data_IF_705937989142
#
_entry.id   IF_705937989142
#
_cell.length_a   1.000
_cell.length_b   1.000
_cell.length_c   1.000
_cell.angle_alpha   90.00
_cell.angle_beta   90.00
_cell.angle_gamma   90.00
#
_symmetry.space_group_name_H-M   'P 1'
#
loop_
_entity.id
_entity.type
_entity.pdbx_description
1 polymer ?
#
# COMPACT_ATOMS: atom_id res chain seq x y z
N UNK A 1 -49.15 60.15 -9.62
CA UNK A 1 -50.45 58.77 -9.79
C UNK A 1 -49.22 57.64 -9.56
N UNK A 2 -49.49 56.50 -8.47
CA UNK A 2 -49.06 55.28 -8.06
C UNK A 2 -49.72 54.61 -9.91
N UNK A 3 -48.68 53.98 -10.42
CA UNK A 3 -49.19 53.34 -11.78
C UNK A 3 -50.04 51.70 -10.84
N UNK A 4 -51.57 51.28 -11.21
CA UNK A 4 -52.23 50.92 -11.58
C UNK A 4 -51.95 49.73 -11.82
N UNK A 5 -51.94 48.98 -11.01
CA UNK A 5 -51.70 47.66 -11.13
C UNK A 5 -52.30 46.69 -12.12
N UNK A 6 -51.08 46.04 -13.50
CA UNK A 6 -52.08 45.70 -14.68
C UNK A 6 -52.16 44.07 -13.94
N UNK A 7 -53.72 43.95 -13.86
CA UNK A 7 -54.42 42.76 -13.64
C UNK A 7 -54.76 41.92 -15.34
N UNK A 8 -54.64 40.47 -15.30
CA UNK A 8 -54.82 39.74 -14.17
C UNK A 8 -53.52 39.11 -13.64
N UNK A 9 -53.42 39.27 -12.18
CA UNK A 9 -52.62 38.96 -11.64
C UNK A 9 -51.93 37.42 -11.78
N UNK A 10 -50.88 36.81 -12.20
CA UNK A 10 -50.17 35.92 -12.90
C UNK A 10 -50.75 34.46 -12.05
N UNK A 11 -51.58 33.50 -12.19
CA UNK A 11 -51.73 32.70 -11.25
C UNK A 11 -51.07 31.26 -11.68
N UNK A 12 -49.73 31.22 -12.53
CA UNK A 12 -48.64 30.51 -12.31
C UNK A 12 -47.86 30.85 -11.28
N UNK A 13 -47.71 29.09 -10.81
CA UNK A 13 -46.58 29.19 -9.70
C UNK A 13 -45.48 30.38 -10.18
N UNK A 14 -44.88 31.00 -9.50
CA UNK A 14 -43.76 32.04 -9.45
C UNK A 14 -42.44 31.34 -8.88
N UNK A 15 -41.76 30.69 -9.81
CA UNK A 15 -40.43 30.13 -9.09
C UNK A 15 -39.47 31.37 -9.27
N UNK A 16 -39.31 32.05 -8.00
CA UNK A 16 -38.61 33.25 -8.32
C UNK A 16 -37.77 32.49 -6.67
N UNK A 17 -36.49 32.96 -6.78
CA UNK A 17 -34.94 32.63 -5.74
C UNK A 17 -35.49 33.34 -4.79
N UNK A 18 -35.40 33.53 -3.61
CA UNK A 18 -35.72 34.17 -2.50
C UNK A 18 -34.42 34.84 -2.09
N UNK A 19 -34.37 36.05 -1.99
CA UNK A 19 -33.29 36.81 -1.60
C UNK A 19 -32.54 35.97 -0.52
N UNK A 20 -32.90 35.31 0.41
CA UNK A 20 -32.15 34.57 1.64
C UNK A 20 -32.68 32.91 1.33
N UNK A 21 -31.96 32.04 1.70
CA UNK A 21 -32.18 30.73 2.39
C UNK A 21 -32.84 30.91 3.26
N UNK A 22 -33.09 29.46 3.72
CA UNK A 22 -34.07 29.04 4.84
C UNK A 22 -32.75 27.75 5.34
N UNK A 23 -32.75 27.34 6.50
CA UNK A 23 -31.25 26.35 6.98
C UNK A 23 -32.41 25.44 7.53
N UNK A 24 -33.50 25.49 7.54
CA UNK A 24 -34.54 24.52 8.29
C UNK A 24 -35.24 23.69 6.55
N UNK A 25 -35.19 24.48 5.32
CA UNK A 25 -35.84 23.72 4.64
C UNK A 25 -34.81 23.42 3.95
N UNK A 26 -33.24 23.37 3.88
CA UNK A 26 -32.21 23.00 3.22
C UNK A 26 -32.21 20.90 3.16
N UNK A 27 -32.15 20.16 4.39
CA UNK A 27 -32.59 18.68 4.66
C UNK A 27 -33.64 18.16 3.63
N UNK A 28 -34.68 18.83 4.20
CA UNK A 28 -35.89 18.38 3.15
C UNK A 28 -35.90 18.73 1.93
N UNK A 29 -35.28 19.39 0.91
CA UNK A 29 -34.73 20.25 -0.45
C UNK A 29 -33.48 18.97 -0.93
N UNK A 30 -32.91 18.31 -0.73
CA UNK A 30 -31.61 17.93 -0.79
C UNK A 30 -32.11 16.40 -1.54
N UNK A 31 -31.55 16.18 -2.68
CA UNK A 31 -31.95 15.07 -3.34
C UNK A 31 -31.12 13.80 -2.82
N UNK A 32 -29.56 14.04 -2.40
CA UNK A 32 -29.39 13.24 -1.80
C UNK A 32 -29.13 12.76 0.14
N UNK A 33 -28.91 14.14 0.34
CA UNK A 33 -29.13 14.47 1.24
C UNK A 33 -27.66 13.79 2.12
N UNK A 34 -26.62 13.36 1.88
CA UNK A 34 -25.31 13.04 2.21
C UNK A 34 -24.58 13.81 3.37
N UNK A 35 -25.09 15.54 3.08
CA UNK A 35 -24.36 16.63 4.05
C UNK A 35 -25.54 16.68 4.86
N UNK A 36 -25.41 16.67 5.98
CA UNK A 36 -26.43 17.24 7.22
C UNK A 36 -26.28 17.89 7.93
N UNK A 37 -24.70 18.60 8.44
CA UNK A 37 -23.95 18.69 9.27
C UNK A 37 -24.44 20.49 9.53
N UNK A 38 -24.89 20.98 10.92
CA UNK A 38 -25.11 22.17 10.85
C UNK A 38 -24.36 23.70 9.98
N UNK A 39 -23.20 23.37 10.11
CA UNK A 39 -22.40 24.19 8.98
C UNK A 39 -22.69 24.40 7.66
N UNK A 40 -22.91 23.14 7.15
CA UNK A 40 -23.46 22.99 5.93
C UNK A 40 -24.80 23.17 5.45
N UNK A 41 -25.44 23.25 6.49
CA UNK A 41 -26.83 23.78 6.42
C UNK A 41 -26.77 25.46 6.35
N UNK A 42 -25.93 25.82 7.37
CA UNK A 42 -25.87 27.30 6.91
C UNK A 42 -25.24 27.74 5.54
N UNK A 43 -24.16 26.96 5.50
CA UNK A 43 -23.39 27.02 3.87
C UNK A 43 -24.72 27.15 3.08
N UNK A 44 -25.36 26.14 2.61
CA UNK A 44 -26.30 25.90 1.68
C UNK A 44 -27.29 27.14 1.71
N UNK A 45 -27.28 27.73 2.96
CA UNK A 45 -28.92 29.23 3.24
C UNK A 45 -27.88 30.41 2.44
N UNK A 46 -26.74 30.46 2.90
CA UNK A 46 -25.51 31.15 2.51
C UNK A 46 -25.78 31.63 1.56
N UNK A 47 -25.80 30.23 0.32
CA UNK A 47 -25.50 30.03 -1.05
C UNK A 47 -26.56 30.68 -1.80
N UNK A 48 -27.70 30.73 -1.45
CA UNK A 48 -29.02 30.99 -1.73
C UNK A 48 -28.95 32.71 -2.12
N UNK A 49 -28.48 33.36 -0.76
CA UNK A 49 -27.95 35.11 -1.00
C UNK A 49 -26.91 35.14 -2.15
N UNK A 50 -26.12 34.46 -1.80
CA UNK A 50 -24.70 34.74 -2.64
C UNK A 50 -25.50 34.39 -3.92
N UNK A 51 -25.88 33.57 -4.97
CA UNK A 51 -26.30 33.33 -5.92
C UNK A 51 -27.47 34.10 -6.42
N UNK A 52 -28.33 34.60 -5.47
CA UNK A 52 -29.17 35.64 -6.25
C UNK A 52 -28.97 37.49 -6.30
N UNK A 53 -27.78 37.44 -4.80
CA UNK A 53 -26.91 38.44 -5.56
C UNK A 53 -26.13 38.59 -6.79
N UNK A 54 -25.48 38.07 -7.04
CA UNK A 54 -24.36 37.47 -8.14
C UNK A 54 -25.28 37.48 -9.19
N UNK A 55 -26.38 36.42 -9.55
CA UNK A 55 -27.29 36.95 -11.20
C UNK A 55 -28.21 37.82 -11.19
N UNK A 56 -27.81 38.89 -10.57
CA UNK A 56 -28.64 39.98 -10.11
C UNK A 56 -30.07 40.27 -10.00
N UNK A 57 -30.60 39.37 -8.79
CA UNK A 57 -31.57 39.19 -7.97
C UNK A 57 -32.34 40.38 -7.70
N UNK A 58 -31.37 41.61 -7.04
CA UNK A 58 -32.19 42.61 -7.03
C UNK A 58 -32.84 43.56 -7.65
N UNK A 59 -32.54 42.92 -9.14
CA UNK A 59 -33.05 44.14 -10.49
C UNK A 59 -33.65 43.41 -11.02
N UNK A 60 -33.93 42.17 -11.62
CA UNK A 60 -34.75 41.05 -11.75
C UNK A 60 -35.08 39.56 -11.33
N UNK A 61 -36.29 39.41 -11.00
CA UNK A 61 -36.73 37.87 -10.76
C UNK A 61 -35.73 37.34 -11.37
N UNK A 62 -35.26 35.70 -10.67
CA UNK A 62 -34.24 34.36 -11.25
C UNK A 62 -35.29 33.49 -10.80
N UNK A 63 -35.43 33.03 -12.13
CA UNK A 63 -36.53 31.95 -12.05
C UNK A 63 -36.01 30.15 -11.22
N UNK A 64 -35.21 30.30 -10.62
CA UNK A 64 -34.53 29.13 -9.85
C UNK A 64 -35.45 29.50 -8.68
N UNK A 65 -35.59 28.02 -8.20
CA UNK A 65 -35.90 27.98 -6.50
C UNK A 65 -34.57 27.65 -5.40
N UNK A 66 -34.99 28.44 -4.09
CA UNK A 66 -34.09 27.51 -3.12
C UNK A 66 -33.94 26.70 -3.03
N UNK A 67 -34.36 25.46 -3.38
CA UNK A 67 -34.20 24.13 -3.62
C UNK A 67 -32.98 23.38 -4.24
N UNK A 68 -32.62 24.11 -5.18
CA UNK A 68 -32.34 24.23 -6.54
C UNK A 68 -30.92 24.19 -6.36
N UNK A 69 -30.59 25.74 -5.51
CA UNK A 69 -29.32 25.95 -5.16
C UNK A 69 -28.82 25.28 -3.97
N UNK A 70 -29.77 24.53 -2.95
CA UNK A 70 -29.26 23.90 -2.13
C UNK A 70 -28.61 22.44 -2.59
N UNK A 71 -29.30 21.96 -3.84
CA UNK A 71 -28.63 20.49 -4.50
C UNK A 71 -27.48 21.13 -5.53
N UNK A 72 -27.26 22.17 -5.91
CA UNK A 72 -26.15 22.72 -6.38
C UNK A 72 -24.98 22.69 -5.53
N UNK A 73 -25.35 23.04 -4.26
CA UNK A 73 -24.04 23.56 -3.06
C UNK A 73 -23.76 22.39 -2.65
N UNK A 74 -24.60 21.17 -2.73
CA UNK A 74 -24.35 19.54 -2.18
C UNK A 74 -23.52 19.08 -3.25
N UNK A 75 -23.54 19.13 -4.47
CA UNK A 75 -23.07 18.54 -5.69
C UNK A 75 -21.56 18.73 -5.89
N UNK A 76 -21.85 20.45 -5.43
CA UNK A 76 -20.21 21.01 -5.42
C UNK A 76 -19.17 20.47 -4.35
N UNK A 77 -20.08 20.32 -2.91
CA UNK A 77 -19.38 19.44 -2.10
C UNK A 77 -18.78 18.51 -2.33
N UNK A 78 -19.61 17.47 -3.29
CA UNK A 78 -19.17 16.07 -3.60
C UNK A 78 -17.95 15.89 -4.42
N UNK A 79 -18.13 16.72 -5.76
CA UNK A 79 -17.45 16.98 -6.60
C UNK A 79 -15.94 17.36 -5.86
N UNK A 80 -16.25 18.67 -4.85
CA UNK A 80 -14.51 18.94 -4.22
C UNK A 80 -14.34 17.64 -3.19
N UNK A 81 -14.98 16.84 -3.25
CA UNK A 81 -14.67 15.81 -2.05
C UNK A 81 -13.82 14.36 -3.03
N UNK A 82 -14.87 14.56 -3.97
CA UNK A 82 -14.20 13.58 -5.24
C UNK A 82 -12.66 13.74 -5.82
N UNK A 83 -12.45 15.65 -5.92
CA UNK A 83 -11.47 15.35 -6.45
C UNK A 83 -9.99 15.77 -5.72
N UNK A 84 -10.11 16.03 -4.63
CA UNK A 84 -9.33 15.85 -2.97
C UNK A 84 -9.15 13.86 -2.55
N UNK A 85 -10.00 13.29 -2.95
CA UNK A 85 -9.66 11.88 -2.80
C UNK A 85 -9.05 11.09 -3.78
N UNK A 86 -8.87 11.92 -4.86
CA UNK A 86 -7.97 11.31 -5.82
C UNK A 86 -7.07 11.48 -5.86
N UNK A 87 -7.01 13.28 -5.45
CA UNK A 87 -5.83 13.62 -5.30
C UNK A 87 -4.82 12.89 -4.36
N UNK A 88 -5.66 12.82 -3.41
CA UNK A 88 -4.88 11.87 -1.67
C UNK A 88 -4.78 10.81 -1.62
N UNK A 89 -5.45 9.41 -2.92
CA UNK A 89 -5.26 8.13 -3.38
C UNK A 89 -4.02 8.22 -4.36
N UNK A 90 -3.70 9.01 -5.42
CA UNK A 90 -2.50 9.42 -6.00
C UNK A 90 -1.53 9.43 -5.17
N UNK A 91 -1.58 9.91 -4.07
CA UNK A 91 0.12 10.61 -2.94
C UNK A 91 -0.26 8.87 -1.93
N UNK A 92 -0.80 8.27 -2.16
CA UNK A 92 -0.62 7.08 -0.61
C UNK A 92 -0.68 5.96 -1.17
N UNK A 93 -1.61 5.77 -2.38
CA UNK A 93 -1.88 4.38 -3.01
C UNK A 93 -0.46 3.45 -2.61
N UNK A 94 0.33 3.73 -3.35
CA UNK A 94 1.84 2.61 -3.24
C UNK A 94 2.29 2.72 -1.58
N UNK A 95 2.18 3.30 -0.87
CA UNK A 95 2.13 2.62 0.93
C UNK A 95 0.74 1.82 1.20
N UNK A 96 0.01 2.50 0.74
CA UNK A 96 -1.70 1.90 1.38
C UNK A 96 -1.70 0.34 0.71
N UNK A 97 -0.84 -0.25 -0.15
CA UNK A 97 -1.46 -1.67 -1.03
C UNK A 97 -1.21 -2.39 0.06
N UNK A 98 -2.31 -3.32 0.22
CA UNK A 98 -2.73 -4.52 1.01
C UNK A 98 -3.08 -4.21 2.42
N UNK A 99 -2.86 -2.73 2.65
CA UNK A 99 -4.07 -3.06 4.13
C UNK A 99 -5.16 -2.95 4.06
N UNK A 100 -5.79 -2.42 5.22
CA UNK A 100 -7.27 -3.38 5.28
C UNK A 100 -8.19 -1.96 4.39
N UNK A 101 -9.46 -2.68 3.89
CA UNK A 101 -10.44 -1.96 2.53
C UNK A 101 -11.54 -1.30 3.67
N UNK A 102 -12.03 -0.41 3.11
CA UNK A 102 -13.66 -0.18 3.48
C UNK A 102 -14.73 -0.82 2.88
N UNK A 103 -16.06 -0.94 3.55
CA UNK A 103 -17.55 -0.97 2.94
C UNK A 103 -17.63 0.48 3.31
N UNK A 104 -18.61 0.51 2.32
CA UNK A 104 -19.62 1.94 1.61
C UNK A 104 -21.00 1.19 1.49
N UNK A 105 -22.13 2.10 1.98
CA UNK A 105 -23.13 2.26 1.31
C UNK A 105 -23.73 3.07 -0.07
N UNK A 106 -24.39 3.31 -0.89
CA UNK A 106 -24.88 3.75 -1.78
C UNK A 106 -24.61 5.74 -1.68
N UNK A 107 -24.50 5.99 -0.61
CA UNK A 107 -24.35 7.41 -0.29
C UNK A 107 -22.56 7.57 -0.20
N UNK A 108 -21.26 6.34 -0.33
CA UNK A 108 -19.95 6.47 0.00
C UNK A 108 -19.97 6.97 1.46
N UNK A 109 -20.59 6.51 2.13
CA UNK A 109 -20.34 6.39 3.78
C UNK A 109 -19.72 4.90 3.99
N UNK A 110 -18.58 4.86 4.86
CA UNK A 110 -18.46 3.98 5.16
C UNK A 110 -19.02 3.36 6.47
N UNK A 111 -19.62 1.89 6.36
CA UNK A 111 -20.65 1.26 6.67
C UNK A 111 -19.59 0.39 7.58
N UNK A 112 -18.88 -0.42 7.46
CA UNK A 112 -17.77 -1.50 7.93
C UNK A 112 -16.62 -0.75 7.72
N UNK A 113 -15.75 -1.86 8.57
CA UNK A 113 -14.35 -1.63 8.16
C UNK A 113 -13.20 -0.15 8.38
N UNK A 114 -13.88 0.54 8.67
CA UNK A 114 -12.91 1.93 9.52
C UNK A 114 -11.56 1.59 9.44
N UNK A 115 -10.48 1.66 8.86
CA UNK A 115 -9.01 1.45 9.57
C UNK A 115 -8.62 2.28 10.40
N UNK A 116 -9.31 3.68 10.68
CA UNK A 116 -9.07 4.45 11.56
C UNK A 116 -9.16 3.87 13.19
N UNK A 117 -9.97 3.21 13.05
CA UNK A 117 -10.36 2.35 14.42
C UNK A 117 -10.78 3.03 15.58
N UNK A 118 -11.33 4.51 15.01
CA UNK A 118 -11.71 6.11 15.81
C UNK A 118 -13.15 6.39 15.07
N UNK A 119 -14.10 6.10 16.03
CA UNK A 119 -15.55 6.80 15.82
C UNK A 119 -15.58 8.09 15.08
N UNK A 120 -16.28 8.18 14.33
CA UNK A 120 -16.43 10.04 13.73
C UNK A 120 -15.07 9.86 13.19
N UNK A 121 -14.08 9.49 12.66
CA UNK A 121 -13.16 10.14 12.01
C UNK A 121 -12.95 9.79 10.78
N UNK A 122 -13.14 10.40 9.61
CA UNK A 122 -12.80 9.93 7.81
C UNK A 122 -11.27 9.46 7.74
N UNK A 123 -10.81 8.66 7.07
CA UNK A 123 -9.83 8.11 7.25
C UNK A 123 -9.03 9.05 5.86
N UNK A 124 -9.58 9.68 4.79
CA UNK A 124 -9.47 10.75 4.30
C UNK A 124 -8.18 11.69 4.83
N UNK A 125 -8.83 12.21 6.22
CA UNK A 125 -8.41 13.31 6.53
C UNK A 125 -6.92 13.42 7.71
N UNK A 126 -6.40 11.73 7.81
CA UNK A 126 -5.76 11.65 8.15
C UNK A 126 -4.33 11.67 7.16
N UNK A 127 -3.13 12.10 8.12
CA UNK A 127 -1.73 11.60 7.21
C UNK A 127 -1.80 10.07 7.34
N UNK A 128 -1.13 9.86 6.32
CA UNK A 128 -0.71 7.80 6.33
C UNK A 128 0.51 8.25 6.50
N UNK A 129 1.28 6.95 7.75
CA UNK A 129 2.38 6.88 8.28
C UNK A 129 3.08 6.31 6.43
N UNK A 130 3.90 7.01 6.18
CA UNK A 130 5.27 6.61 5.17
C UNK A 130 5.15 5.23 5.43
N UNK A 131 5.19 4.30 4.75
CA UNK A 131 5.45 2.78 4.51
C UNK A 131 5.63 2.48 3.34
N UNK A 132 7.11 1.22 3.13
CA UNK A 132 7.34 0.99 2.04
C UNK A 132 7.02 -0.47 2.08
N UNK A 133 5.54 -0.03 1.53
CA UNK A 133 4.42 -1.14 1.35
C UNK A 133 4.56 -1.76 -0.10
N UNK A 134 4.79 -1.28 -0.77
CA UNK A 134 4.75 -1.99 -1.96
C UNK A 134 6.03 -2.21 -2.25
N UNK A 135 7.67 -1.35 -1.70
CA UNK A 135 8.93 -1.95 -1.99
C UNK A 135 9.63 -3.19 -1.02
N UNK A 136 8.86 -3.50 0.24
CA UNK A 136 8.82 -4.40 1.54
C UNK A 136 7.80 -5.47 0.25
N UNK A 137 6.51 -5.06 -0.31
CA UNK A 137 6.60 -6.95 -0.96
C UNK A 137 7.56 -6.99 -1.96
N UNK A 138 8.33 -6.27 -2.60
CA UNK A 138 9.07 -6.60 -3.40
C UNK A 138 10.20 -7.26 -2.89
N UNK A 139 10.88 -6.56 -2.07
CA UNK A 139 11.98 -7.26 -1.13
C UNK A 139 11.58 -8.93 -0.39
N UNK A 140 10.46 -8.88 0.07
CA UNK A 140 10.08 -9.86 1.05
C UNK A 140 9.89 -11.29 -0.20
N UNK A 141 9.36 -11.14 -1.59
CA UNK A 141 9.29 -11.64 -2.55
C UNK A 141 10.86 -12.22 -3.00
N UNK A 142 11.75 -11.18 -3.01
CA UNK A 142 13.14 -11.35 -3.26
C UNK A 142 13.88 -12.00 -1.76
N UNK A 143 13.60 -12.04 -0.80
CA UNK A 143 14.08 -12.78 0.34
C UNK A 143 13.46 -14.14 0.08
N UNK A 144 11.75 -14.60 -0.18
CA UNK A 144 11.66 -15.84 -0.35
C UNK A 144 12.52 -16.47 -1.12
N UNK A 145 12.88 -15.85 -2.22
CA UNK A 145 13.69 -16.92 -3.08
C UNK A 145 15.18 -17.24 -2.62
N UNK A 146 15.75 -16.20 -1.92
CA UNK A 146 17.02 -16.73 -1.11
C UNK A 146 17.10 -17.38 -0.15
N UNK A 147 15.74 -18.15 0.51
CA UNK A 147 15.64 -19.28 1.54
C UNK A 147 15.60 -18.41 3.09
N UNK A 148 15.89 -17.38 3.13
CA UNK A 148 14.88 -16.49 4.34
C UNK A 148 13.98 -16.04 4.54
N UNK A 149 12.91 -17.04 3.85
CA UNK A 149 11.33 -17.08 4.96
C UNK A 149 10.69 -15.28 4.28
N UNK A 150 10.58 -15.00 3.17
CA UNK A 150 9.99 -13.55 3.18
C UNK A 150 8.10 -14.48 3.14
N UNK A 151 8.02 -13.80 2.53
CA UNK A 151 6.44 -14.19 1.89
C UNK A 151 5.59 -15.78 2.29
N UNK A 152 6.77 -16.46 1.56
CA UNK A 152 6.12 -18.14 1.67
C UNK A 152 7.32 -18.52 2.73
N UNK A 153 6.61 -19.67 3.38
CA UNK A 153 6.66 -20.57 4.53
C UNK A 153 7.70 -21.35 4.25
N UNK A 154 9.01 -21.50 4.50
CA UNK A 154 9.84 -22.27 4.68
C UNK A 154 9.81 -23.58 5.62
N UNK A 155 9.54 -24.55 4.96
CA UNK A 155 9.20 -26.05 5.33
C UNK A 155 10.92 -27.09 5.80
N UNK A 156 10.51 -27.64 6.36
CA UNK A 156 11.60 -28.76 6.79
C UNK A 156 11.15 -29.98 7.09
N UNK A 157 11.79 -31.02 5.98
CA UNK A 157 11.68 -32.50 5.95
C UNK A 157 12.67 -33.40 6.26
N UNK A 158 12.78 -34.47 6.81
CA UNK A 158 14.27 -35.24 6.85
C UNK A 158 13.70 -36.97 6.16
N UNK A 159 14.47 -37.65 5.80
CA UNK A 159 14.59 -38.57 5.28
C UNK A 159 15.93 -39.59 5.64
N UNK A 160 15.92 -40.93 5.41
CA UNK A 160 17.40 -41.91 5.98
C UNK A 160 17.63 -42.25 4.91
N UNK A 161 19.27 -41.97 4.47
CA UNK A 161 19.84 -42.65 3.62
C UNK A 161 19.73 -44.65 3.38
N UNK A 162 19.14 -45.10 2.61
CA UNK A 162 19.14 -46.49 2.50
C UNK A 162 20.51 -47.00 1.84
N UNK A 163 21.33 -47.99 2.56
CA UNK A 163 22.37 -48.43 1.78
C UNK A 163 21.92 -49.05 0.53
N UNK A 164 22.44 -48.73 -0.51
CA UNK A 164 22.22 -49.00 -2.12
C UNK A 164 21.24 -48.28 -2.58
N UNK A 165 20.70 -47.61 -2.20
CA UNK A 165 20.02 -45.88 -2.65
C UNK A 165 21.06 -45.17 -2.34
N UNK A 166 21.18 -44.32 -3.56
CA UNK A 166 22.05 -43.06 -4.19
C UNK A 166 20.90 -42.29 -4.82
N UNK A 167 19.86 -42.18 -5.01
CA UNK A 167 18.81 -41.30 -6.14
C UNK A 167 18.12 -41.62 -5.39
N UNK A 168 17.07 -40.24 -4.49
CA UNK A 168 16.26 -39.59 -4.23
C UNK A 168 15.34 -38.86 -4.93
N UNK A 169 14.31 -39.26 -4.76
CA UNK A 169 13.16 -38.24 -5.49
C UNK A 169 12.25 -37.31 -4.24
N UNK A 170 13.01 -36.13 -3.89
CA UNK A 170 12.52 -35.40 -2.50
C UNK A 170 10.88 -34.67 -2.66
N UNK A 171 10.62 -35.03 -3.97
CA UNK A 171 9.20 -34.35 -3.93
C UNK A 171 8.24 -35.60 -3.73
N UNK A 172 8.53 -36.95 -3.96
CA UNK A 172 7.55 -38.13 -3.19
C UNK A 172 7.99 -38.14 -1.84
N UNK A 173 9.17 -37.97 -1.29
CA UNK A 173 9.64 -38.08 0.14
C UNK A 173 8.72 -37.15 1.02
N UNK A 174 8.57 -36.02 0.39
CA UNK A 174 7.91 -34.51 0.79
C UNK A 174 6.43 -34.56 0.42
N UNK A 175 6.10 -35.20 -0.60
CA UNK A 175 4.33 -35.47 -0.77
C UNK A 175 3.95 -36.79 0.21
N UNK A 176 4.58 -37.78 0.35
CA UNK A 176 4.74 -38.89 1.41
C UNK A 176 4.07 -38.25 2.36
N UNK A 177 5.43 -37.43 2.72
CA UNK A 177 5.18 -37.13 4.42
C UNK A 177 4.27 -36.01 4.98
N UNK A 178 3.40 -35.55 4.06
CA UNK A 178 2.59 -34.56 3.56
C UNK A 178 1.64 -35.48 4.25
N UNK A 179 0.71 -36.26 3.65
CA UNK A 179 0.13 -37.23 3.24
C UNK A 179 -0.23 -37.80 4.91
N UNK A 180 1.07 -38.25 4.88
CA UNK A 180 0.44 -39.13 6.15
C UNK A 180 0.80 -38.68 7.66
N UNK A 181 1.14 -37.18 7.58
CA UNK A 181 1.46 -36.48 8.49
C UNK A 181 2.69 -37.25 9.48
N UNK A 182 3.85 -37.37 8.51
CA UNK A 182 4.94 -38.23 9.01
C UNK A 182 6.17 -38.13 8.63
N UNK A 183 7.20 -37.50 9.05
CA UNK A 183 8.62 -37.34 9.01
C UNK A 183 9.05 -38.50 8.84
N UNK A 184 9.99 -38.73 7.34
CA UNK A 184 10.29 -39.85 6.85
C UNK A 184 11.62 -40.61 7.76
N UNK A 185 12.10 -39.32 8.26
CA UNK A 185 13.94 -39.55 8.73
C UNK A 185 13.58 -39.54 10.25
N UNK A 186 12.96 -38.89 10.92
CA UNK A 186 12.51 -38.80 12.33
C UNK A 186 11.37 -38.95 12.89
N UNK A 187 10.22 -39.41 12.15
CA UNK A 187 9.06 -40.15 12.63
C UNK A 187 8.06 -39.38 12.93
N UNK A 188 8.41 -37.96 13.37
CA UNK A 188 7.82 -37.00 13.28
C UNK A 188 6.02 -36.49 12.62
N UNK A 189 5.20 -36.10 13.22
CA UNK A 189 4.25 -34.68 12.64
C UNK A 189 4.94 -33.96 12.07
N UNK A 190 4.97 -33.82 11.07
CA UNK A 190 4.70 -32.14 10.13
C UNK A 190 4.47 -31.40 9.75
N UNK A 191 4.50 -29.90 10.30
CA UNK A 191 4.21 -28.66 9.78
C UNK A 191 3.36 -28.50 8.93
N UNK A 192 3.77 -29.22 7.59
CA UNK A 192 3.32 -28.90 6.44
C UNK A 192 2.45 -30.11 5.93
N UNK A 193 1.69 -30.87 6.52
CA UNK A 193 0.39 -32.01 6.52
C UNK A 193 -0.40 -31.10 5.58
N UNK A 194 -0.83 -32.33 4.37
CA UNK A 194 -1.78 -32.03 3.43
C UNK A 194 -1.91 -30.68 2.36
N UNK A 195 -0.43 -29.38 2.90
CA UNK A 195 -0.16 -28.46 2.07
C UNK A 195 0.18 -29.07 0.71
N UNK A 196 1.45 -29.93 0.55
CA UNK A 196 1.66 -30.32 -0.78
C UNK A 196 1.20 -30.54 -2.10
N UNK A 197 0.13 -31.42 -1.65
CA UNK A 197 -0.35 -32.05 -2.56
C UNK A 197 0.38 -32.75 -4.24
N UNK A 198 -0.75 -32.24 -5.50
CA UNK A 198 -0.10 -31.95 -6.28
C UNK A 198 1.03 -30.78 -6.69
N UNK A 199 1.49 -29.96 -5.69
CA UNK A 199 2.54 -28.34 -5.93
C UNK A 199 4.09 -29.35 -5.90
N UNK A 200 4.52 -28.58 -6.91
CA UNK A 200 6.04 -28.79 -6.93
C UNK A 200 6.32 -27.91 -6.34
N UNK A 201 7.76 -28.50 -5.16
CA UNK A 201 8.03 -28.38 -4.32
C UNK A 201 9.81 -26.98 -4.82
N UNK A 202 9.99 -26.11 -3.89
CA UNK A 202 11.44 -25.39 -4.54
C UNK A 202 12.21 -25.77 -3.41
N UNK A 203 13.37 -26.31 -3.50
CA UNK A 203 14.29 -27.01 -2.54
C UNK A 203 15.24 -25.84 -2.16
N UNK A 204 15.22 -25.60 -1.36
CA UNK A 204 16.40 -24.12 -0.84
C UNK A 204 17.20 -24.54 -0.37
N UNK A 205 17.70 -25.76 0.81
CA UNK A 205 18.52 -26.47 1.14
C UNK A 205 18.38 -27.56 1.52
N UNK A 206 19.85 -28.19 1.04
CA UNK A 206 19.63 -29.56 1.50
C UNK A 206 21.20 -29.87 2.42
N UNK A 207 21.02 -30.54 3.58
CA UNK A 207 22.42 -30.17 4.62
C UNK A 207 21.91 -32.24 5.25
N UNK A 208 23.16 -32.00 5.70
CA UNK A 208 23.45 -33.57 7.27
C UNK A 208 23.88 -32.69 8.27
N UNK A 209 23.71 -32.75 9.68
CA UNK A 209 24.33 -32.40 10.78
C UNK A 209 24.92 -33.91 11.37
N UNK A 210 26.14 -34.09 11.40
CA UNK A 210 26.56 -35.04 12.42
C UNK A 210 26.80 -34.57 13.85
N UNK A 211 26.77 -35.25 15.09
CA UNK A 211 27.14 -34.65 16.38
C UNK A 211 28.65 -34.54 16.13
N UNK A 212 29.12 -35.27 15.12
CA UNK A 212 30.68 -34.62 15.31
C UNK A 212 31.48 -33.55 13.94
N UNK A 213 29.99 -33.07 13.70
CA UNK A 213 30.48 -31.88 13.40
C UNK A 213 30.66 -30.59 14.22
N UNK A 214 31.41 -30.67 15.64
CA UNK A 214 31.87 -29.56 16.16
C UNK A 214 32.96 -29.40 15.24
N UNK A 215 32.80 -27.94 15.55
CA UNK A 215 34.34 -27.20 14.52
C UNK A 215 35.89 -27.66 15.98
N UNK A 216 36.29 -28.59 15.36
CA UNK A 216 37.71 -28.93 16.28
C UNK A 216 38.72 -28.07 15.40
N UNK A 217 39.33 -27.32 15.98
CA UNK A 217 40.67 -26.75 15.68
C UNK A 217 41.82 -27.82 15.61
N UNK A 218 41.87 -29.16 16.12
CA UNK A 218 42.21 -30.14 16.18
C UNK A 218 41.88 -31.53 15.87
N UNK A 219 41.36 -31.55 14.90
CA UNK A 219 40.23 -32.35 14.50
C UNK A 219 40.92 -33.61 14.11
N UNK A 220 40.56 -34.38 15.48
CA UNK A 220 41.10 -36.26 15.47
C UNK A 220 39.99 -36.76 16.59
N UNK A 221 39.80 -38.29 16.13
CA UNK A 221 39.02 -38.88 16.89
C UNK A 221 39.65 -40.71 16.64
N UNK A 222 40.71 -40.60 17.64
CA UNK A 222 41.54 -41.97 17.94
C UNK A 222 42.62 -41.87 18.41
N UNK A 223 42.92 -41.67 19.75
CA UNK A 223 43.91 -42.07 20.57
C UNK A 223 45.63 -41.95 19.96
N UNK A 224 46.20 -40.84 19.84
CA UNK A 224 47.61 -40.39 19.71
C UNK A 224 47.63 -39.99 18.37
N UNK A 225 47.66 -38.08 18.91
CA UNK A 225 48.72 -37.50 18.77
C UNK A 225 48.80 -36.32 19.16
N UNK A 226 49.63 -36.26 20.75
CA UNK A 226 49.44 -34.59 20.92
C UNK A 226 50.19 -34.00 19.39
N UNK A 227 50.06 -32.45 20.03
CA UNK A 227 51.26 -31.51 19.07
C UNK A 227 52.54 -31.71 20.06
N UNK A 228 53.74 -32.62 19.76
CA UNK A 228 54.48 -32.72 20.58
C UNK A 228 55.50 -33.78 19.86
N UNK A 229 56.36 -33.48 19.50
CA UNK A 229 58.16 -34.15 18.78
C UNK A 229 57.99 -35.44 19.04
N UNK A 230 56.92 -36.40 19.59
CA UNK A 230 57.18 -37.58 19.81
C UNK A 230 58.33 -38.02 20.91
N UNK A 231 59.30 -36.59 21.00
CA UNK A 231 60.17 -36.94 21.73
C UNK A 231 60.43 -37.61 23.05
N UNK A 232 59.71 -36.96 24.26
CA UNK A 232 59.45 -38.25 25.50
C UNK A 232 57.99 -39.06 25.93
N UNK A 233 57.98 -39.61 24.81
CA UNK A 233 56.61 -40.33 24.36
C UNK A 233 56.81 -41.88 25.32
N UNK A 234 56.89 -41.68 26.42
CA UNK A 234 57.04 -42.75 27.36
C UNK A 234 56.92 -43.41 28.31
N UNK A 235 57.41 -42.09 29.66
CA UNK A 235 57.12 -42.58 31.38
C UNK A 235 56.66 -41.08 32.01
N UNK A 236 56.29 -39.95 31.18
CA UNK A 236 55.62 -38.88 32.26
C UNK A 236 54.35 -38.71 31.11
N UNK A 237 53.23 -38.40 31.64
CA UNK A 237 52.03 -38.20 30.47
C UNK A 237 51.70 -36.53 29.98
N UNK A 238 51.90 -35.59 30.93
CA UNK A 238 51.91 -34.57 31.04
C UNK A 238 52.74 -33.58 31.54
N UNK A 239 53.61 -33.29 30.17
CA UNK A 239 54.73 -31.84 30.46
C UNK A 239 54.28 -30.86 29.69
N UNK A 240 53.74 -29.97 30.44
CA UNK A 240 52.93 -28.45 29.36
C UNK A 240 54.43 -27.72 28.35
N UNK A 241 54.48 -27.98 26.78
CA UNK A 241 55.29 -27.51 26.35
C UNK A 241 54.71 -26.40 25.57
N UNK A 242 55.30 -25.34 25.52
CA UNK A 242 54.62 -23.78 24.89
C UNK A 242 55.33 -23.98 23.48
N UNK A 243 54.85 -24.08 22.66
CA UNK A 243 55.29 -23.62 21.09
C UNK A 243 54.77 -22.82 20.23
N UNK A 244 55.77 -21.54 20.14
CA UNK A 244 56.12 -20.41 18.87
C UNK A 244 55.68 -21.27 17.68
N UNK A 245 54.04 -21.30 17.68
CA UNK A 245 54.03 -21.93 15.83
C UNK A 245 53.82 -20.42 15.18
N UNK A 246 54.88 -20.37 14.22
CA UNK A 246 54.67 -18.98 13.24
C UNK A 246 53.59 -19.16 12.47
N UNK A 247 52.67 -18.04 12.24
CA UNK A 247 51.77 -17.91 11.29
C UNK A 247 51.25 -18.72 10.02
N UNK A 248 52.66 -18.91 9.24
CA UNK A 248 52.26 -19.62 8.09
C UNK A 248 52.41 -20.73 8.23
N UNK A 249 52.58 -21.18 8.98
CA UNK A 249 52.75 -22.73 9.61
C UNK A 249 51.16 -22.93 10.15
N UNK A 250 50.70 -22.36 10.82
CA UNK A 250 49.44 -22.52 11.20
C UNK A 250 47.93 -22.39 9.62
N UNK A 251 48.61 -21.66 8.48
CA UNK A 251 47.88 -21.30 7.50
C UNK A 251 47.99 -22.75 6.10
N UNK A 252 49.92 -23.18 6.57
CA UNK A 252 49.94 -23.97 5.60
C UNK A 252 49.23 -25.81 6.21
N UNK A 253 49.12 -25.59 7.43
CA UNK A 253 48.50 -26.91 8.06
C UNK A 253 47.00 -26.67 7.88
N UNK A 254 46.45 -25.73 7.94
CA UNK A 254 45.29 -25.40 7.42
C UNK A 254 44.58 -26.00 5.64
N UNK A 255 45.74 -25.30 5.09
CA UNK A 255 45.20 -25.99 4.00
C UNK A 255 45.60 -27.33 3.48
N UNK A 256 47.02 -27.86 3.78
CA UNK A 256 47.01 -29.65 4.10
C UNK A 256 45.88 -30.19 5.12
N UNK A 257 44.82 -29.72 6.21
CA UNK A 257 43.56 -30.14 6.17
C UNK A 257 42.68 -30.25 5.45
N UNK A 258 42.35 -29.41 4.67
CA UNK A 258 41.75 -28.83 3.47
C UNK A 258 41.34 -30.03 2.75
N UNK A 259 42.88 -30.46 2.26
CA UNK A 259 43.75 -31.11 1.11
C UNK A 259 42.91 -32.50 1.35
N UNK A 260 43.61 -32.93 2.83
CA UNK A 260 43.32 -34.01 3.35
C UNK A 260 41.72 -34.27 3.78
N UNK A 261 40.51 -33.47 3.75
CA UNK A 261 39.26 -33.77 3.94
C UNK A 261 38.78 -34.02 2.29
N UNK A 262 39.31 -33.45 1.26
CA UNK A 262 39.36 -33.87 -0.36
C UNK A 262 40.00 -35.19 -0.76
N UNK A 263 40.69 -35.34 -0.04
CA UNK A 263 41.42 -36.66 -0.34
C UNK A 263 41.74 -37.79 0.13
N UNK A 264 41.13 -37.92 1.61
CA UNK A 264 41.53 -38.89 2.78
C UNK A 264 39.89 -39.20 3.12
N UNK A 265 38.81 -38.49 3.57
CA UNK A 265 37.74 -38.53 4.14
C UNK A 265 36.90 -39.28 3.36
N UNK A 266 36.77 -38.95 1.96
CA UNK A 266 35.58 -39.40 1.03
C UNK A 266 35.08 -37.77 0.77
N UNK A 267 35.49 -37.38 0.05
CA UNK A 267 34.25 -35.79 -0.36
C UNK A 267 32.93 -36.34 -0.49
N UNK A 268 32.26 -36.33 0.88
CA UNK A 268 30.44 -36.42 0.77
C UNK A 268 30.00 -35.02 0.22
N UNK A 269 29.67 -35.17 -0.87
CA UNK A 269 29.09 -34.46 -2.08
C UNK A 269 27.14 -34.90 -2.12
N UNK A 270 26.61 -33.93 -2.67
CA UNK A 270 25.44 -33.97 -3.71
C UNK A 270 24.97 -34.00 -4.93
N UNK A 271 24.33 -33.98 -5.46
CA UNK A 271 23.40 -33.10 -6.43
C UNK A 271 22.39 -33.03 -6.93
N UNK A 272 21.79 -31.58 -7.31
CA UNK A 272 20.51 -30.99 -6.75
C UNK A 272 19.71 -31.14 -8.62
N UNK A 273 19.04 -32.15 -9.07
CA UNK A 273 18.63 -32.18 -10.38
C UNK A 273 16.91 -32.26 -10.15
N UNK A 274 16.36 -31.43 -10.51
CA UNK A 274 14.70 -31.20 -10.63
C UNK A 274 14.19 -32.05 -9.80
N UNK A 275 15.12 -31.41 -8.70
CA UNK A 275 13.84 -32.07 -7.17
C UNK A 275 14.23 -33.77 -6.96
N UNK A 276 15.54 -34.05 -7.82
CA UNK A 276 16.38 -35.52 -7.65
C UNK A 276 17.93 -35.26 -7.06
N UNK A 277 18.13 -36.04 -5.53
CA UNK A 277 18.48 -35.65 -4.67
C UNK A 277 19.79 -37.01 -5.02
N UNK A 278 20.87 -37.05 -5.45
CA UNK A 278 21.73 -37.74 -5.78
C UNK A 278 23.21 -37.72 -4.93
N UNK A 279 23.78 -38.61 -3.97
CA UNK A 279 24.72 -38.94 -3.17
C UNK A 279 25.96 -39.19 -3.07
N UNK A 280 26.99 -38.58 -2.94
CA UNK A 280 28.27 -39.04 -2.97
C UNK A 280 29.13 -39.34 -1.96
N UNK A 281 29.87 -40.33 -1.66
CA UNK A 281 30.11 -41.40 -2.45
C UNK A 281 28.37 -42.23 -2.57
N UNK A 282 28.35 -43.43 -2.69
CA UNK A 282 27.58 -44.32 -3.01
C UNK A 282 27.19 -45.17 -1.41
N UNK A 283 25.88 -44.83 -0.97
CA UNK A 283 25.80 -44.90 0.44
C UNK A 283 25.89 -46.52 0.61
N UNK A 284 26.79 -47.02 1.56
CA UNK A 284 27.25 -48.74 1.70
C UNK A 284 26.37 -48.90 2.89
N UNK A 285 25.40 -49.74 3.43
CA UNK A 285 24.57 -50.50 4.59
C UNK A 285 25.69 -50.38 5.51
N UNK A 286 25.34 -50.16 6.41
CA UNK A 286 26.13 -50.21 7.60
C UNK A 286 27.28 -49.27 7.43
N UNK A 287 28.02 -48.19 6.80
CA UNK A 287 28.63 -47.82 6.73
C UNK A 287 28.99 -45.92 6.92
N UNK A 288 27.30 -45.69 7.26
CA UNK A 288 27.16 -44.14 6.87
C UNK A 288 27.14 -43.32 8.66
N UNK A 289 28.17 -43.10 8.67
CA UNK A 289 28.03 -41.93 10.33
C UNK A 289 26.82 -41.05 10.32
N UNK A 290 25.82 -41.22 8.97
CA UNK A 290 25.08 -40.35 8.69
C UNK A 290 23.52 -40.85 8.55
N UNK A 291 22.73 -40.92 9.67
CA UNK A 291 21.49 -41.44 9.54
C UNK A 291 20.29 -40.34 8.78
N UNK A 292 20.69 -39.30 8.70
CA UNK A 292 19.52 -38.19 8.21
C UNK A 292 19.96 -37.12 7.80
N UNK A 293 19.28 -36.87 6.68
CA UNK A 293 19.03 -35.82 5.45
C UNK A 293 18.39 -34.80 5.86
N UNK A 294 18.30 -33.54 5.34
CA UNK A 294 17.63 -32.49 6.48
C UNK A 294 17.24 -31.61 4.75
N UNK A 295 16.24 -31.67 4.29
CA UNK A 295 15.93 -30.62 3.20
C UNK A 295 14.86 -29.58 3.80
N UNK A 296 15.40 -28.11 3.40
CA UNK A 296 14.46 -26.93 3.31
C UNK A 296 13.51 -26.78 1.81
N UNK A 297 12.31 -26.49 2.41
CA UNK A 297 11.72 -26.15 0.84
C UNK A 297 11.22 -25.37 1.36
N UNK A 298 10.40 -24.80 0.12
CA UNK A 298 9.22 -24.02 -0.22
C UNK A 298 7.83 -24.58 -0.78
N UNK A 299 6.48 -24.18 -0.95
CA UNK A 299 5.52 -24.50 -1.16
C UNK A 299 4.93 -23.89 -1.65
N UNK A 300 4.96 -23.25 -3.26
CA UNK A 300 4.94 -22.02 -3.50
C UNK A 300 2.93 -21.93 -3.97
N UNK A 301 2.70 -20.89 -3.53
CA UNK A 301 1.33 -20.61 -3.24
C UNK A 301 1.00 -19.99 -4.30
N UNK A 302 -0.50 -19.68 -4.28
CA UNK A 302 -0.79 -18.81 -5.47
C UNK A 302 -0.77 -17.67 -5.16
N UNK A 303 -0.68 -16.30 -6.34
CA UNK A 303 -0.60 -14.47 -5.50
C UNK A 303 -1.14 -14.17 -4.83
N UNK A 304 -2.88 -15.15 -4.99
CA UNK A 304 -4.21 -14.99 -4.45
C UNK A 304 -4.02 -15.14 -3.08
N UNK A 305 -3.54 -16.16 -2.67
CA UNK A 305 -3.81 -17.27 -1.86
C UNK A 305 -2.54 -16.40 -0.29
N UNK A 306 -3.57 -16.44 0.41
CA UNK A 306 -2.53 -16.26 1.98
C UNK A 306 -2.58 -17.53 2.91
N UNK A 307 -1.29 -17.75 3.51
CA UNK A 307 -1.30 -18.20 4.59
C UNK A 307 -2.43 -18.02 5.52
N UNK A 308 -2.97 -19.01 6.15
CA UNK A 308 -3.63 -18.91 7.27
C UNK A 308 -2.83 -18.14 8.55
N UNK A 309 -1.44 -18.48 8.71
CA UNK A 309 -0.41 -18.12 9.84
C UNK A 309 -0.12 -16.83 9.55
N UNK A 310 0.03 -16.40 8.45
CA UNK A 310 0.62 -15.08 8.39
C UNK A 310 0.12 -14.63 6.52
N UNK A 311 -0.66 -13.30 6.93
CA UNK A 311 -1.36 -12.56 6.08
C UNK A 311 -0.36 -11.30 5.41
N UNK A 312 -0.06 -11.50 4.47
CA UNK A 312 0.40 -10.57 3.49
C UNK A 312 0.16 -9.45 2.92
N UNK A 313 -1.60 -9.47 2.83
CA UNK A 313 -2.23 -8.18 2.69
C UNK A 313 -2.83 -8.23 1.48
N UNK A 314 -2.85 -9.74 0.56
CA UNK A 314 -3.18 -10.07 -0.55
C UNK A 314 -4.44 -9.23 -0.87
N UNK A 315 -5.30 -9.37 0.24
CA UNK A 315 -6.56 -9.26 0.60
C UNK A 315 -7.24 -7.80 0.96
N UNK A 316 -6.01 -6.88 0.64
CA UNK A 316 -5.87 -5.68 1.24
C UNK A 316 -6.42 -5.26 -0.17
N UNK A 317 -5.94 -3.24 0.38
CA UNK A 317 -6.27 -2.43 -1.16
C UNK A 317 -5.62 -3.03 -2.08
N UNK A 318 -6.20 -2.87 -3.05
CA UNK A 318 -5.14 -3.31 -4.52
C UNK A 318 -5.33 -2.23 -5.34
N UNK A 319 -6.37 -1.58 -5.05
CA UNK A 319 -6.37 -0.42 -6.49
C UNK A 319 -7.18 1.18 -5.91
N UNK A 320 -7.78 1.74 -6.72
CA UNK A 320 -8.40 2.89 -6.45
C UNK A 320 -9.77 2.83 -5.18
N UNK A 321 -10.35 1.65 -6.29
CA UNK A 321 -11.98 1.11 -5.69
C UNK A 321 -11.83 0.34 -4.38
N UNK A 322 -11.11 -0.01 -3.70
CA UNK A 322 -10.73 -0.93 -2.62
C UNK A 322 -10.48 0.37 -1.46
N UNK A 323 -10.08 1.87 -2.04
CA UNK A 323 -9.48 2.73 -0.76
C UNK A 323 -10.43 3.17 0.31
N UNK A 324 -10.07 3.15 1.34
CA UNK A 324 -11.64 3.44 2.27
C UNK A 324 -11.26 4.91 2.24
N UNK A 325 -11.45 6.07 1.29
CA UNK A 325 -11.71 7.18 1.20
C UNK A 325 -13.67 7.26 1.05
N UNK A 326 -14.13 7.74 2.24
CA UNK A 326 -15.29 8.79 2.01
C UNK A 326 -15.55 9.79 1.68
N UNK A 327 -16.63 10.36 1.63
CA UNK A 327 -16.46 11.76 1.31
C UNK A 327 -15.75 12.92 2.67
N UNK A 328 -15.62 13.64 2.02
CA UNK A 328 -14.82 14.54 3.16
C UNK A 328 -16.39 15.45 3.63
N UNK A 329 -16.21 15.13 5.29
CA UNK A 329 -17.17 15.55 5.86
C UNK A 329 -17.01 17.28 5.66
N UNK A 330 -18.02 18.32 5.67
CA UNK A 330 -18.10 19.37 5.62
C UNK A 330 -17.71 20.36 6.34
N UNK A 331 -17.44 19.74 7.58
CA UNK A 331 -16.89 20.46 8.69
C UNK A 331 -15.60 20.93 8.76
N UNK A 332 -14.57 20.02 7.96
CA UNK A 332 -13.19 19.50 7.97
C UNK A 332 -12.88 20.51 7.03
N UNK A 333 -13.67 21.00 5.65
CA UNK A 333 -13.11 21.75 4.55
C UNK A 333 -13.34 22.72 5.28
N UNK A 334 -11.31 23.26 4.50
CA UNK A 334 -10.60 24.83 5.18
C UNK A 334 -11.37 25.96 4.03
N UNK A 335 -10.95 27.50 4.31
CA UNK A 335 -12.51 28.40 3.71
C UNK A 335 -11.50 28.58 2.50
N UNK A 336 -10.33 27.86 1.89
CA UNK A 336 -10.47 27.99 0.51
C UNK A 336 -10.64 26.55 -0.41
N UNK A 337 -10.93 25.59 0.47
CA UNK A 337 -12.28 24.73 -0.60
C UNK A 337 -13.72 25.35 -0.31
N UNK A 338 -13.68 25.62 0.98
CA UNK A 338 -15.62 26.29 0.78
C UNK A 338 -15.30 27.35 -0.08
N UNK A 339 -14.61 28.30 0.02
CA UNK A 339 -14.36 29.54 -1.55
C UNK A 339 -14.50 28.93 -2.57
N UNK A 340 -13.80 27.74 -2.72
CA UNK A 340 -14.17 26.44 -4.32
C UNK A 340 -15.83 25.97 -4.68
N UNK A 341 -16.05 25.60 -3.22
CA UNK A 341 -17.46 24.92 -3.66
C UNK A 341 -18.66 26.34 -3.77
N UNK A 342 -18.00 27.41 -3.52
CA UNK A 342 -19.06 28.31 -3.23
C UNK A 342 -19.24 29.03 -4.72
N UNK A 343 -17.79 29.41 -5.64
CA UNK A 343 -18.12 29.99 -6.99
C UNK A 343 -18.65 28.25 -7.73
N UNK A 344 -18.09 26.79 -7.52
CA UNK A 344 -18.85 25.68 -8.03
C UNK A 344 -20.10 25.83 -8.57
N UNK A 345 -20.84 26.26 -6.81
CA UNK A 345 -22.34 25.78 -6.75
C UNK A 345 -22.64 27.19 -7.80
N UNK A 346 -22.29 28.35 -7.77
CA UNK A 346 -22.51 29.58 -8.63
C UNK A 346 -23.03 29.02 -9.75
N UNK A 347 -21.94 28.52 -10.22
CA UNK A 347 -21.40 28.36 -11.62
C UNK A 347 -22.84 26.90 -11.80
N UNK A 348 -23.25 25.69 -11.26
CA UNK A 348 -24.06 24.79 -11.24
C UNK A 348 -25.47 25.63 -11.30
N UNK A 349 -25.67 26.59 -10.33
CA UNK A 349 -27.01 27.56 -10.37
C UNK A 349 -27.11 28.07 -11.51
N UNK A 350 -25.87 28.43 -12.10
CA UNK A 350 -25.93 29.30 -13.62
C UNK A 350 -26.68 28.05 -14.87
N UNK A 351 -26.07 27.13 -14.68
CA UNK A 351 -26.49 26.06 -15.38
C UNK A 351 -27.85 25.25 -15.30
N UNK A 352 -28.27 25.36 -14.25
CA UNK A 352 -29.50 25.36 -14.33
C UNK A 352 -30.53 26.25 -14.49
N UNK A 353 -30.80 27.60 -14.13
CA UNK A 353 -30.88 28.59 -14.77
C UNK A 353 -31.22 28.97 -16.33
N UNK A 354 -29.79 28.74 -16.93
CA UNK A 354 -29.65 28.43 -18.41
C UNK A 354 -30.62 27.21 -18.97
N UNK A 355 -30.98 26.09 -18.54
CA UNK A 355 -31.78 24.79 -18.72
C UNK A 355 -32.75 25.35 -18.67
N UNK A 356 -33.51 26.67 -17.39
CA UNK A 356 -34.68 26.53 -17.02
C UNK A 356 -35.20 27.72 -18.13
N UNK A 357 -34.36 29.16 -18.52
CA UNK A 357 -34.47 29.50 -19.41
C UNK A 357 -34.38 28.69 -20.80
N UNK A 358 -33.97 28.36 -21.18
CA UNK A 358 -34.27 27.62 -22.94
C UNK A 358 -35.15 27.13 -22.92
N UNK A 359 -36.24 26.64 -21.68
CA UNK A 359 -37.41 25.82 -21.77
C UNK A 359 -38.23 26.81 -22.47
N UNK A 360 -38.36 27.84 -21.62
CA UNK A 360 -39.27 29.27 -21.77
C UNK A 360 -39.19 29.98 -23.42
N UNK A 361 -37.49 30.03 -24.02
CA UNK A 361 -37.24 30.56 -25.72
C UNK A 361 -37.81 31.81 -25.51
N UNK A 362 -38.80 32.83 -25.75
CA UNK A 362 -39.07 34.15 -26.07
C UNK A 362 -40.43 34.47 -25.23
N UNK A 363 -40.20 34.98 -24.09
CA UNK A 363 -41.12 35.67 -23.97
C UNK A 363 -42.15 36.89 -24.80
N UNK A 364 -43.71 36.41 -25.15
CA UNK A 364 -44.51 36.83 -26.03
C UNK A 364 -44.76 38.44 -25.22
N UNK A 365 -44.44 39.74 -25.41
CA UNK A 365 -45.00 40.52 -24.85
C UNK A 365 -46.03 41.65 -25.84
N UNK A 366 -47.17 41.88 -25.40
CA UNK A 366 -48.07 43.25 -26.99
C UNK A 366 -46.71 44.14 -27.67
N UNK A 367 -46.45 43.18 -29.08
CA UNK A 367 -45.75 43.95 -30.11
C UNK A 367 -44.37 43.48 -30.28
N UNK A 368 -44.09 42.72 -29.06
CA UNK A 368 -42.23 42.72 -29.17
C UNK A 368 -42.04 41.76 -28.44
N UNK A 369 -41.01 40.46 -28.71
CA UNK A 369 -40.82 39.25 -28.02
C UNK A 369 -39.09 39.86 -27.33
N UNK A 370 -38.97 39.31 -25.94
CA UNK A 370 -37.70 39.17 -24.62
C UNK A 370 -37.32 38.04 -25.48
N UNK A 371 -36.05 37.50 -25.79
CA UNK A 371 -34.96 36.42 -25.61
C UNK A 371 -34.42 36.11 -24.77
N UNK A 372 -34.78 35.00 -23.63
CA UNK A 372 -33.83 34.58 -22.99
C UNK A 372 -32.39 34.89 -23.17
N UNK A 373 -31.21 34.65 -22.21
CA UNK A 373 -29.93 34.19 -22.40
C UNK A 373 -29.74 32.72 -22.13
N UNK A 374 -30.18 32.22 -22.35
CA UNK A 374 -30.23 30.58 -22.10
C UNK A 374 -28.60 30.23 -22.73
N UNK A 375 -28.76 30.46 -23.75
CA UNK A 375 -27.16 29.90 -24.33
C UNK A 375 -26.00 30.35 -23.58
N UNK A 376 -26.04 31.74 -23.62
CA UNK A 376 -25.06 32.31 -23.36
C UNK A 376 -24.65 31.98 -21.47
N UNK A 377 -25.62 31.90 -20.67
CA UNK A 377 -25.67 30.96 -19.14
C UNK A 377 -25.24 30.08 -19.46
N UNK A 378 -25.42 29.00 -19.93
CA UNK A 378 -24.82 27.40 -20.21
C UNK A 378 -23.82 27.66 -20.47
N UNK A 379 -22.98 28.47 -21.95
CA UNK A 379 -21.11 28.72 -21.82
C UNK A 379 -20.90 29.11 -21.06
N UNK A 380 -20.84 30.01 -20.30
CA UNK A 380 -20.48 30.51 -19.42
C UNK A 380 -20.30 29.46 -18.03
N UNK A 381 -21.76 29.22 -17.62
CA UNK A 381 -21.53 28.07 -16.68
C UNK A 381 -20.65 26.38 -16.78
N UNK A 382 -20.49 26.08 -17.88
CA UNK A 382 -19.51 24.83 -18.44
C UNK A 382 -17.82 25.59 -17.96
N UNK A 383 -17.77 26.64 -19.44
CA UNK A 383 -16.33 27.37 -18.71
C UNK A 383 -15.89 27.62 -17.63
N UNK A 384 -16.95 28.03 -16.54
CA UNK A 384 -16.49 28.21 -15.10
C UNK A 384 -16.23 27.00 -14.48
N UNK A 385 -17.27 25.96 -14.91
CA UNK A 385 -16.87 24.64 -14.01
C UNK A 385 -15.48 24.15 -14.46
N UNK A 386 -15.59 24.07 -15.94
CA UNK A 386 -14.00 23.32 -16.39
C UNK A 386 -12.83 24.00 -16.04
N UNK A 387 -12.76 25.14 -15.65
CA UNK A 387 -11.95 26.44 -14.87
C UNK A 387 -11.40 26.11 -13.79
N UNK A 388 -12.66 25.61 -13.02
CA UNK A 388 -12.64 25.63 -11.45
C UNK A 388 -11.90 24.19 -11.29
N UNK A 389 -12.50 23.42 -12.12
CA UNK A 389 -11.92 21.79 -11.96
C UNK A 389 -10.45 21.43 -12.29
N UNK A 390 -10.36 22.48 -13.51
CA UNK A 390 -8.50 22.23 -13.84
C UNK A 390 -7.54 22.91 -12.59
N UNK A 391 -8.64 24.39 -12.30
CA UNK A 391 -7.46 25.10 -11.13
C UNK A 391 -7.20 24.31 -9.89
N UNK A 392 -8.67 23.51 -10.02
CA UNK A 392 -8.31 22.74 -8.41
C UNK A 392 -7.49 21.68 -8.76
N UNK A 393 -7.67 20.91 -9.79
CA UNK A 393 -6.35 19.75 -10.15
C UNK A 393 -4.96 19.91 -10.17
N UNK A 394 -4.89 21.12 -10.90
CA UNK A 394 -3.43 22.26 -11.04
C UNK A 394 -2.63 22.31 -9.62
N UNK A 395 -3.96 22.87 -9.15
CA UNK A 395 -2.96 22.89 -7.70
C UNK A 395 -2.68 21.84 -6.71
N UNK A 396 -3.51 21.03 -6.74
CA UNK A 396 -3.34 19.61 -5.76
C UNK A 396 -2.23 18.72 -6.46
N UNK A 397 -2.22 18.89 -7.95
CA UNK A 397 -0.80 18.24 -8.46
C UNK A 397 0.38 18.69 -8.15
N UNK A 398 0.74 20.39 -7.54
CA UNK A 398 1.35 20.65 -7.74
C UNK A 398 2.09 20.17 -6.14
N UNK A 399 0.80 20.09 -5.48
CA UNK A 399 1.12 19.48 -3.77
C UNK A 399 0.85 18.48 -3.79
N UNK A 400 1.40 17.35 -4.67
CA UNK A 400 1.83 15.98 -4.64
C UNK A 400 3.13 15.59 -3.80
N UNK A 401 3.60 14.81 -2.72
CA UNK A 401 3.89 14.42 -2.00
C UNK A 401 5.88 14.60 -2.69
N UNK A 402 5.45 13.58 -4.17
CA UNK A 402 6.68 13.74 -4.88
C UNK A 402 6.82 15.40 -5.24
N UNK A 403 6.22 16.16 -5.77
CA UNK A 403 6.80 17.56 -5.98
C UNK A 403 7.18 18.19 -4.93
N UNK A 404 6.70 18.16 -3.65
CA UNK A 404 6.78 19.10 -2.79
C UNK A 404 8.21 18.37 -1.89
N UNK A 405 8.77 17.25 -2.27
CA UNK A 405 9.98 16.55 -2.12
C UNK A 405 11.15 16.64 -3.46
N UNK A 406 10.45 17.17 -4.42
CA UNK A 406 11.41 18.02 -5.47
C UNK A 406 12.11 19.12 -5.48
N UNK A 407 10.99 20.62 -4.60
CA UNK A 407 10.66 21.35 -4.38
C UNK A 407 11.52 21.53 -3.33
N UNK A 408 11.59 20.72 -2.10
CA UNK A 408 12.36 21.11 -1.03
C UNK A 408 14.10 20.89 -1.28
N UNK A 409 14.41 19.66 -2.20
CA UNK A 409 15.56 19.68 -2.89
C UNK A 409 16.20 20.62 -3.88
N UNK A 410 15.48 21.02 -4.48
CA UNK A 410 15.28 22.43 -4.98
C UNK A 410 15.68 23.09 -4.40
N UNK A 411 15.20 24.03 -3.33
CA UNK A 411 15.53 24.96 -2.37
C UNK A 411 16.81 24.54 -1.34
N UNK A 412 16.67 23.22 -1.31
CA UNK A 412 18.31 23.16 -0.67
C UNK A 412 19.53 22.94 -1.21
N UNK A 413 19.47 22.89 -2.47
CA UNK A 413 19.98 23.11 -3.49
C UNK A 413 20.38 24.49 -3.83
N UNK A 414 19.37 25.54 -3.91
CA UNK A 414 19.62 26.97 -3.84
C UNK A 414 20.25 27.39 -2.67
N UNK A 415 19.20 27.08 -1.12
CA UNK A 415 20.21 27.58 -0.26
C UNK A 415 21.74 27.27 0.06
N UNK A 416 22.52 26.28 -0.59
CA UNK A 416 23.38 25.98 -0.96
C UNK A 416 24.47 26.97 -1.85
N UNK A 417 23.35 27.46 -2.73
CA UNK A 417 24.48 28.04 -3.63
C UNK A 417 24.18 29.67 -2.83
N UNK A 418 23.57 30.04 -2.34
CA UNK A 418 23.40 31.39 -1.18
C UNK A 418 24.40 31.34 -0.39
N UNK A 419 24.54 30.46 0.48
CA UNK A 419 25.60 30.03 1.35
C UNK A 419 26.88 29.93 0.66
N UNK A 420 27.38 29.30 -0.82
CA UNK A 420 28.37 30.03 -1.00
C UNK A 420 28.92 31.07 -1.51
N UNK A 421 27.96 32.20 -1.31
CA UNK A 421 27.99 33.81 -1.65
C UNK A 421 28.42 34.10 -0.36
N UNK A 422 27.89 33.51 0.56
CA UNK A 422 28.25 33.96 1.92
C UNK A 422 29.70 33.64 2.61
N UNK A 423 31.11 34.88 2.72
CA UNK A 423 31.93 34.78 2.73
C UNK A 423 32.18 33.47 3.72
N UNK A 424 32.13 32.65 3.83
CA UNK A 424 32.73 31.61 5.23
C UNK A 424 33.49 32.33 6.02
N UNK A 425 33.40 33.30 6.71
CA UNK A 425 34.34 34.01 8.10
C UNK A 425 34.92 32.69 8.51
N UNK A 426 36.32 32.49 8.15
CA UNK A 426 36.98 31.41 8.77
C UNK A 426 37.32 31.26 9.93
N UNK A 427 36.21 31.32 10.93
CA UNK A 427 36.86 31.22 12.36
C UNK A 427 37.51 30.09 13.01
N UNK A 428 38.63 30.64 13.21
CA UNK A 428 39.43 30.00 13.98
C UNK A 428 39.72 28.58 14.49
N UNK A 429 40.11 27.80 13.58
CA UNK A 429 40.61 26.85 14.45
C UNK A 429 42.12 27.00 15.64
N UNK A 430 41.75 27.81 16.82
CA UNK A 430 42.66 27.33 17.62
C UNK A 430 43.34 25.73 17.76
#
# INVERSE_FOLDING_TARGET
MPPTALRPASQTSTSILPVTGATGDVLSSLAYGIYNSDAFLAGAADQVAYTYQKLGGDILDIELKDAQVYNAYEEAVLEYSYIVNIHQAKNTLGSLLGQSTGSFDEDGQIVTGDPSGLEDTNVSLRYPKFKFGYAKRISDASISEIGMAGDNTLYSASFSSVGGIQDYDLQSIISDASTNNLDQGTGNTVSFASLVGNKKILVKRVYYTTPRAMWRFFGYYGGINVLGNLTSYGQWADDTTFQVVPVWQNKAQALAYEDAIYTRLSHYSFEIINNKLRLYPYPVAGSSNIDQFWVEFMIPTNAWEEDSNSKTGADGINNLNTLPFENIPYKHINSIGKQWIRRFALALAKEMLGQIRGKFGSIPIPGESITLNADALLGQAKEEQEKLREELKTTLDELTYKKLVEDAAGMAENTNKVNQTIPTLAIYRG
#
